data_IF_366029918484
#
_entry.id   IF_366029918484
#
_cell.length_a   1.000
_cell.length_b   1.000
_cell.length_c   1.000
_cell.angle_alpha   90.00
_cell.angle_beta   90.00
_cell.angle_gamma   90.00
#
_symmetry.space_group_name_H-M   'P 1'
#
loop_
_entity.id
_entity.type
_entity.pdbx_description
1 polymer ?
#
# COMPACT_ATOMS: atom_id res chain seq x y z
N UNK A 1 -3.04 -13.31 7.93
CA UNK A 1 -2.34 -12.19 7.06
C UNK A 1 -1.90 -10.99 8.50
N UNK A 2 -0.64 -10.52 8.00
CA UNK A 2 -0.95 -9.65 9.21
C UNK A 2 -0.82 -8.08 7.93
N UNK A 3 -1.24 -6.94 8.13
CA UNK A 3 -1.08 -5.79 7.45
C UNK A 3 0.32 -4.94 8.25
N UNK A 4 1.12 -4.56 8.02
CA UNK A 4 2.06 -3.56 8.72
C UNK A 4 1.83 -1.98 8.34
N UNK A 5 1.73 -1.14 9.04
CA UNK A 5 1.28 0.14 8.84
C UNK A 5 2.67 0.98 7.93
N UNK A 6 2.29 1.73 7.25
CA UNK A 6 3.83 2.43 6.43
C UNK A 6 4.91 3.01 7.29
N UNK A 7 4.37 3.42 8.65
CA UNK A 7 5.35 3.53 9.46
C UNK A 7 6.36 2.91 10.58
N UNK A 8 5.53 1.52 10.27
CA UNK A 8 6.01 0.37 11.43
C UNK A 8 6.04 0.45 12.77
N UNK A 9 4.72 1.18 12.67
CA UNK A 9 4.18 1.52 14.22
C UNK A 9 3.49 0.39 15.20
N UNK A 10 2.29 -0.03 13.66
CA UNK A 10 0.76 -0.82 14.06
C UNK A 10 0.83 -1.76 13.24
N UNK A 11 0.37 -2.54 13.35
CA UNK A 11 -0.01 -3.58 11.95
C UNK A 11 -1.69 -4.14 12.41
N UNK A 12 -2.14 -4.86 11.74
CA UNK A 12 -3.55 -4.97 11.62
C UNK A 12 -3.43 -6.17 11.37
N UNK A 13 -4.71 -7.15 11.85
CA UNK A 13 -4.91 -8.80 11.51
C UNK A 13 -5.93 -8.61 10.73
N UNK A 14 -5.70 -9.57 9.43
CA UNK A 14 -6.23 -9.51 8.24
C UNK A 14 -8.17 -9.84 8.36
N UNK A 15 -8.14 -10.64 9.70
CA UNK A 15 -9.25 -11.63 9.85
C UNK A 15 -10.49 -9.80 10.63
N UNK A 16 -9.94 -9.03 10.40
CA UNK A 16 -10.56 -7.70 11.33
C UNK A 16 -10.73 -6.23 10.26
N UNK A 17 -9.90 -6.97 9.07
CA UNK A 17 -9.85 -5.34 8.30
C UNK A 17 -11.45 -5.76 7.40
N UNK A 18 -12.30 -4.70 7.51
CA UNK A 18 -13.30 -4.76 6.94
C UNK A 18 -12.61 -4.09 5.33
N UNK A 19 -11.95 -3.04 4.81
CA UNK A 19 -12.49 -2.45 3.62
C UNK A 19 -10.80 -1.33 4.00
N UNK A 20 -10.08 -1.48 2.43
CA UNK A 20 -9.11 -0.74 2.35
C UNK A 20 -8.65 0.16 1.08
N UNK A 21 -8.77 1.27 1.41
CA UNK A 21 -8.98 2.34 0.06
C UNK A 21 -8.53 3.93 0.25
N UNK A 22 -8.57 4.31 -1.02
CA UNK A 22 -7.76 5.25 -0.71
C UNK A 22 -8.78 6.54 -0.67
N UNK A 23 -8.30 7.69 0.34
CA UNK A 23 -8.64 8.70 0.70
C UNK A 23 -9.58 9.60 -0.40
N UNK A 24 -10.55 9.85 -0.41
CA UNK A 24 -11.35 10.95 -1.27
C UNK A 24 -11.01 12.00 -1.16
N UNK A 25 -10.85 12.54 0.29
CA UNK A 25 -10.53 13.86 -0.01
C UNK A 25 -9.38 14.35 -0.04
N UNK A 26 -8.14 13.77 0.25
CA UNK A 26 -6.64 13.66 0.29
C UNK A 26 -6.71 12.49 -0.63
N UNK A 27 -6.54 11.97 -1.34
CA UNK A 27 -6.15 10.55 -2.81
C UNK A 27 -4.64 10.75 -2.83
N UNK A 28 -3.74 10.77 -1.34
CA UNK A 28 -2.77 10.61 -1.41
C UNK A 28 -2.43 9.61 0.27
N UNK A 29 -3.74 9.32 0.73
CA UNK A 29 -3.57 8.31 1.75
C UNK A 29 -4.23 7.12 1.57
N UNK A 30 -3.70 6.36 2.58
CA UNK A 30 -4.58 4.79 2.17
C UNK A 30 -5.07 4.60 3.85
N UNK A 31 -6.48 4.18 3.97
CA UNK A 31 -7.07 4.13 4.92
C UNK A 31 -7.41 2.76 5.08
N UNK A 32 -7.70 2.49 6.16
CA UNK A 32 -8.18 0.75 6.58
C UNK A 32 -9.42 1.14 7.39
N UNK A 33 -10.19 0.08 7.40
CA UNK A 33 -11.35 0.25 8.12
C UNK A 33 -11.32 -1.31 8.70
N UNK A 34 -11.56 -1.40 10.49
CA UNK A 34 -11.51 -2.14 10.83
C UNK A 34 -13.19 -2.83 11.54
N UNK A 35 -13.09 -3.77 12.41
CA UNK A 35 -14.59 -4.51 12.96
C UNK A 35 -14.52 -3.72 14.14
N UNK A 36 -13.45 -2.31 14.41
CA UNK A 36 -13.00 -1.46 16.08
C UNK A 36 -12.97 -0.15 15.35
N UNK A 37 -12.66 0.11 14.42
CA UNK A 37 -11.97 0.71 14.12
C UNK A 37 -12.66 1.58 12.47
N UNK A 38 -12.67 3.02 12.12
CA UNK A 38 -12.68 3.26 10.76
C UNK A 38 -11.64 4.02 10.63
N UNK A 39 -11.49 4.52 9.61
CA UNK A 39 -10.11 5.56 8.64
C UNK A 39 -9.23 5.52 9.56
N UNK A 40 -8.71 3.98 9.68
CA UNK A 40 -7.07 4.26 10.44
C UNK A 40 -6.31 4.31 9.33
N UNK A 41 -5.24 5.35 8.92
CA UNK A 41 -4.05 5.68 8.30
C UNK A 41 -3.26 4.50 8.36
N UNK A 42 -3.09 3.89 7.07
CA UNK A 42 -2.35 2.67 6.50
C UNK A 42 -0.90 3.22 6.09
N UNK A 43 -0.88 4.37 4.98
CA UNK A 43 0.03 5.42 4.53
C UNK A 43 -0.49 6.36 3.83
N UNK A 44 0.56 7.24 3.74
CA UNK A 44 0.75 9.11 3.83
C UNK A 44 1.64 8.89 2.42
N UNK A 45 1.73 9.75 1.12
CA UNK A 45 2.22 9.97 -0.03
C UNK A 45 2.34 10.95 -0.31
N UNK A 46 3.24 11.65 -0.95
CA UNK A 46 3.46 12.75 -1.04
C UNK A 46 3.17 13.36 -2.29
N UNK A 47 2.52 12.30 -3.83
CA UNK A 47 0.89 12.73 -4.40
C UNK A 47 0.34 11.22 -4.85
N UNK A 48 -0.22 11.62 -5.56
CA UNK A 48 -1.48 10.75 -6.14
C UNK A 48 -1.33 9.51 -6.73
N UNK A 49 -0.35 9.73 -7.58
CA UNK A 49 0.80 8.55 -8.45
C UNK A 49 1.22 7.18 -7.57
N UNK A 50 1.58 8.15 -6.57
CA UNK A 50 2.43 6.71 -5.47
C UNK A 50 1.63 6.60 -4.55
N UNK A 51 0.44 7.04 -4.35
CA UNK A 51 -0.51 6.60 -3.58
C UNK A 51 -1.15 5.32 -4.21
N UNK A 52 -1.41 5.64 -5.77
CA UNK A 52 -2.08 4.45 -6.57
C UNK A 52 -1.57 3.43 -6.81
N UNK A 53 0.21 3.42 -6.32
CA UNK A 53 1.25 2.50 -7.18
C UNK A 53 1.20 1.57 -5.70
N UNK A 54 0.99 2.43 -4.27
CA UNK A 54 1.11 1.39 -3.21
C UNK A 54 0.04 0.66 -2.77
N UNK A 55 -1.02 1.53 -3.44
CA UNK A 55 -2.36 0.64 -3.20
C UNK A 55 -2.49 -0.70 -4.05
N UNK A 56 -2.08 -0.31 -5.32
CA UNK A 56 -1.99 -1.03 -6.24
C UNK A 56 -1.27 -2.80 -5.60
N UNK A 57 0.34 -2.15 -5.24
CA UNK A 57 0.82 -2.77 -4.74
C UNK A 57 0.63 -3.79 -3.70
N UNK A 58 -0.36 -3.53 -2.52
CA UNK A 58 -0.98 -4.08 -1.76
C UNK A 58 -1.95 -4.94 -2.25
N UNK A 59 -2.53 -4.22 -3.21
CA UNK A 59 -3.89 -5.65 -4.07
C UNK A 59 -3.03 -6.83 -4.08
N UNK A 60 -1.52 -6.49 -4.83
CA UNK A 60 -1.29 -7.65 -5.21
C UNK A 60 -0.40 -8.95 -4.04
N UNK A 61 0.02 -8.16 -3.21
CA UNK A 61 0.09 -9.06 -2.26
C UNK A 61 -0.90 -9.66 -1.19
N UNK A 62 -1.81 -8.92 -0.99
CA UNK A 62 -2.87 -9.53 -0.48
C UNK A 62 -3.54 -10.99 -1.54
N UNK A 63 -3.48 -10.55 -2.95
CA UNK A 63 -4.21 -11.28 -4.20
C UNK A 63 -3.21 -12.67 -3.95
N UNK A 64 -1.92 -12.56 -3.69
CA UNK A 64 -0.84 -13.64 -3.33
C UNK A 64 -1.62 -14.50 -1.78
N UNK A 65 -1.75 -13.97 -0.94
CA UNK A 65 -1.72 -14.60 0.26
C UNK A 65 -0.63 -14.51 1.27
N UNK A 66 0.20 -13.43 0.91
CA UNK A 66 1.85 -13.10 1.66
C UNK A 66 1.14 -12.90 3.18
N UNK A 67 1.47 -13.96 3.94
CA UNK A 67 1.44 -13.67 5.55
C UNK A 67 1.79 -12.56 6.17
N UNK A 68 2.63 -11.81 5.70
CA UNK A 68 3.31 -10.46 5.78
C UNK A 68 3.03 -9.58 5.03
N UNK A 69 2.03 -8.40 5.31
CA UNK A 69 1.85 -7.41 4.24
C UNK A 69 2.72 -6.48 4.29
N UNK A 70 3.87 -5.07 4.10
CA UNK A 70 4.20 -4.39 4.71
C UNK A 70 3.77 -2.31 3.44
N UNK A 71 3.34 -2.17 3.83
CA UNK A 71 2.53 -0.87 3.52
C UNK A 71 3.99 -0.12 3.02
N UNK A 72 3.87 -0.07 1.96
CA UNK A 72 5.40 0.78 1.25
C UNK A 72 5.68 2.50 1.65
N UNK A 73 6.51 2.86 1.62
CA UNK A 73 6.77 3.85 1.58
C UNK A 73 7.13 4.99 0.21
N UNK A 74 7.04 6.18 0.45
CA UNK A 74 7.21 6.71 -0.79
C UNK A 74 8.63 6.51 -1.81
N UNK A 75 9.60 6.50 -0.88
CA UNK A 75 10.87 5.89 -1.39
C UNK A 75 10.77 4.35 -1.55
N UNK A 76 10.40 3.46 -1.31
CA UNK A 76 10.25 2.31 -1.80
C UNK A 76 9.41 2.03 -3.04
N UNK A 77 8.64 3.17 -3.18
CA UNK A 77 7.77 3.04 -4.29
C UNK A 77 8.23 3.62 -5.61
N UNK A 78 8.62 4.42 -5.50
CA UNK A 78 9.80 5.49 -6.12
C UNK A 78 11.11 4.47 -6.63
N UNK A 79 11.72 4.02 -6.14
CA UNK A 79 12.78 2.74 -6.39
C UNK A 79 12.30 1.65 -7.27
N UNK A 80 11.12 1.15 -6.85
CA UNK A 80 9.99 -0.29 -7.72
C UNK A 80 9.87 0.76 -8.87
N UNK A 81 9.54 1.85 -9.10
CA UNK A 81 8.71 2.14 -10.43
C UNK A 81 10.45 2.47 -11.17
N UNK A 82 11.14 2.82 -10.77
CA UNK A 82 12.27 3.27 -11.35
C UNK A 82 12.81 1.83 -11.57
N UNK A 83 13.06 0.96 -11.30
CA UNK A 83 13.56 -0.35 -11.44
C UNK A 83 12.73 -0.94 -12.49
N UNK A 84 11.56 -0.87 -12.67
CA UNK A 84 10.57 -1.28 -13.48
C UNK A 84 10.66 -1.08 -14.82
N UNK A 85 10.77 0.67 -14.71
CA UNK A 85 11.15 1.22 -16.02
C UNK A 85 12.39 0.88 -16.45
N UNK A 86 13.75 0.52 -15.88
CA UNK A 86 14.77 0.25 -16.59
C UNK A 86 14.07 -1.69 -17.44
N UNK A 87 13.69 -2.14 -16.55
CA UNK A 87 13.71 -3.83 -16.90
C UNK A 87 12.65 -3.22 -18.32
N UNK A 88 11.85 -2.89 -18.32
CA UNK A 88 10.94 -2.76 -19.45
C UNK A 88 11.36 -2.02 -20.41
N UNK A 89 12.50 -1.44 -20.64
CA UNK A 89 13.23 -0.82 -21.97
C UNK A 89 14.18 -2.01 -22.46
N UNK A 90 14.08 -3.09 -21.47
CA UNK A 90 15.15 -4.30 -22.51
C UNK A 90 14.29 -4.42 -22.80
N UNK A 91 13.54 -3.60 -23.08
CA UNK A 91 13.10 -4.24 -22.28
C UNK A 91 12.29 -4.06 -22.82
N UNK A 92 12.22 -3.28 -23.02
CA UNK A 92 11.72 -3.47 -22.50
C UNK A 92 11.34 -3.63 -22.56
N UNK A 93 11.26 -3.88 -23.01
CA UNK A 93 10.81 -3.34 -23.54
C UNK A 93 11.06 -3.94 -23.91
#
# INVERSE_FOLDING_TARGET
MIIVRQDRNAFYNWDNVVDIYISQLSKTEILLDSTTASEEPLGHYKNVENAKAAFKKLIEDISEKNPLVVVPTDEEIENSIHQGTECCTGGDK
#
